data_IF_979292553733
#
_entry.id   IF_979292553733
#
_cell.length_a   1.000
_cell.length_b   1.000
_cell.length_c   1.000
_cell.angle_alpha   90.00
_cell.angle_beta   90.00
_cell.angle_gamma   90.00
#
_symmetry.space_group_name_H-M   'P 1'
#
loop_
_entity.id
_entity.type
_entity.pdbx_description
1 polymer ?
#
# COMPACT_ATOMS: atom_id res chain seq x y z
N UNK A 1 6.20 -8.94 -15.01
CA UNK A 1 6.35 -8.56 -13.44
C UNK A 1 5.98 -7.37 -13.52
N UNK A 2 5.02 -7.20 -12.67
CA UNK A 2 5.21 -5.83 -11.94
C UNK A 2 6.35 -5.56 -10.94
N UNK A 3 6.60 -4.29 -11.10
CA UNK A 3 7.86 -3.75 -9.80
C UNK A 3 7.77 -3.20 -8.97
N UNK A 4 8.60 -2.69 -7.74
CA UNK A 4 8.52 -2.56 -6.33
C UNK A 4 8.19 -1.35 -6.58
N UNK A 5 8.50 -0.48 -7.61
CA UNK A 5 7.66 1.15 -7.85
C UNK A 5 6.29 1.17 -8.18
N UNK A 6 6.17 0.68 -8.89
CA UNK A 6 4.50 -0.26 -9.54
C UNK A 6 4.17 -0.44 -8.06
N UNK A 7 4.58 -1.29 -7.46
CA UNK A 7 3.63 -1.67 -5.92
C UNK A 7 3.80 -0.57 -4.72
N UNK A 8 4.43 0.36 -4.70
CA UNK A 8 4.75 1.27 -4.04
C UNK A 8 4.03 2.33 -3.62
N UNK A 9 3.80 2.78 -5.38
CA UNK A 9 2.90 3.88 -6.17
C UNK A 9 1.05 3.22 -5.39
N UNK A 10 0.72 1.98 -5.21
CA UNK A 10 -0.49 1.61 -4.38
C UNK A 10 -0.71 1.64 -3.29
N UNK A 11 0.16 2.06 -2.10
CA UNK A 11 0.46 2.33 -0.97
C UNK A 11 -0.08 4.16 -0.95
N UNK A 12 -1.18 4.05 0.35
CA UNK A 12 -2.23 5.48 0.34
C UNK A 12 -1.87 6.02 2.22
N UNK A 13 -1.48 7.09 1.83
CA UNK A 13 -1.38 7.65 3.18
C UNK A 13 -2.38 8.30 4.01
N UNK A 14 -2.85 7.93 5.03
CA UNK A 14 -4.47 8.20 5.81
C UNK A 14 -3.65 8.49 7.16
N UNK A 15 -4.11 9.89 7.20
CA UNK A 15 -3.53 10.80 8.76
C UNK A 15 -5.00 10.71 9.41
N UNK A 16 -4.43 10.11 10.80
CA UNK A 16 -4.87 10.61 11.56
C UNK A 16 -5.59 9.50 11.77
N UNK A 17 -5.79 7.71 11.42
CA UNK A 17 -6.20 6.81 11.90
C UNK A 17 -5.15 5.78 12.39
N UNK A 18 -5.81 4.85 13.35
CA UNK A 18 -7.23 4.90 13.97
C UNK A 18 -7.15 5.87 15.20
N UNK A 19 -6.53 7.06 15.66
CA UNK A 19 -6.11 7.88 16.35
C UNK A 19 -5.63 9.33 15.64
N UNK A 20 -5.36 10.06 16.58
CA UNK A 20 -5.09 11.39 15.98
C UNK A 20 -3.56 11.33 16.49
N UNK A 21 -2.18 11.15 15.13
CA UNK A 21 -1.23 11.10 15.55
C UNK A 21 -0.16 9.90 14.46
N UNK A 22 -1.41 9.58 13.93
CA UNK A 22 -0.79 8.41 13.35
C UNK A 22 -1.09 8.50 11.74
N UNK A 23 0.10 8.51 10.83
CA UNK A 23 0.08 8.45 9.64
C UNK A 23 0.25 6.81 9.38
N UNK A 24 -1.04 6.25 9.04
CA UNK A 24 -1.78 5.28 8.54
C UNK A 24 -0.93 4.75 6.94
N UNK A 25 -0.56 3.64 6.73
CA UNK A 25 -0.16 3.14 5.26
C UNK A 25 -1.54 2.20 4.72
N UNK A 26 -2.26 2.40 4.02
CA UNK A 26 -3.18 1.64 3.68
C UNK A 26 -2.41 0.13 2.39
N UNK A 27 -2.38 -0.01 2.50
CA UNK A 27 -2.09 -1.70 2.03
C UNK A 27 -3.18 -2.42 0.88
N UNK A 28 -4.70 -2.12 1.16
CA UNK A 28 -5.48 -2.71 0.49
C UNK A 28 -5.32 -2.38 -0.49
N UNK A 29 -5.28 -1.79 -1.16
CA UNK A 29 -4.62 -1.80 -2.92
C UNK A 29 -3.91 -2.34 -3.43
N UNK A 30 -2.59 -2.39 -2.85
CA UNK A 30 -1.58 -3.23 -3.15
C UNK A 30 -2.26 -4.53 -2.87
N UNK A 31 -2.56 -5.13 -2.17
CA UNK A 31 -3.40 -5.96 -1.45
C UNK A 31 -4.03 -7.12 -2.36
N UNK A 32 -4.46 -5.96 -2.90
CA UNK A 32 -5.96 -6.40 -4.42
C UNK A 32 -5.46 -6.25 -5.33
N UNK A 33 -4.14 -5.96 -5.96
CA UNK A 33 -4.03 -6.06 -6.94
C UNK A 33 -2.72 -7.00 -7.24
N UNK A 34 -2.90 -8.45 -8.25
CA UNK A 34 -2.24 -9.39 -8.06
C UNK A 34 -1.03 -9.24 -8.78
N UNK A 35 -0.89 -8.70 -9.35
CA UNK A 35 0.59 -8.21 -10.21
C UNK A 35 1.06 -7.65 -9.46
N UNK A 36 1.15 -6.67 -8.42
CA UNK A 36 1.54 -5.65 -7.41
C UNK A 36 2.01 -6.79 -5.96
N UNK A 37 0.77 -7.78 -5.67
CA UNK A 37 0.87 -8.29 -4.78
C UNK A 37 2.57 -9.57 -5.04
N UNK A 38 2.02 -9.92 -6.11
CA UNK A 38 3.30 -10.93 -6.16
C UNK A 38 4.73 -10.37 -6.44
N UNK A 39 4.91 -8.81 -6.54
CA UNK A 39 6.01 -8.61 -6.34
C UNK A 39 6.69 -7.98 -5.55
N UNK A 40 6.28 -8.44 -4.09
CA UNK A 40 6.89 -8.05 -2.79
C UNK A 40 7.10 -9.30 -1.47
N UNK A 41 6.61 -11.29 -2.41
CA UNK A 41 6.59 -12.07 -1.57
C UNK A 41 7.28 -12.35 -2.57
#
# INVERSE_FOLDING_TARGET
>A
MASLEQARALIRDVPDFPQPGILFKDLTPLLGEPAAFRAVI
#
